data_IF_066186587678
#
_entry.id   IF_066186587678
#
_cell.length_a   1.000
_cell.length_b   1.000
_cell.length_c   1.000
_cell.angle_alpha   90.00
_cell.angle_beta   90.00
_cell.angle_gamma   90.00
#
_symmetry.space_group_name_H-M   'P 1'
#
loop_
_entity.id
_entity.type
_entity.pdbx_description
1 polymer ?
#
# COMPACT_ATOMS: atom_id res chain seq x y z
N UNK A 1 -8.21 -16.19 -0.22
CA UNK A 1 -6.78 -17.01 0.60
C UNK A 1 -5.89 -16.37 -0.29
N UNK A 2 -5.04 -15.02 0.11
CA UNK A 2 -3.99 -14.47 0.18
C UNK A 2 -2.58 -15.17 0.09
N UNK A 3 -2.33 -15.96 -0.38
CA UNK A 3 -0.21 -15.77 -0.89
C UNK A 3 0.16 -15.00 -0.84
N UNK A 4 0.30 -13.93 0.15
CA UNK A 4 1.07 -13.28 0.18
C UNK A 4 2.19 -14.36 0.42
N UNK A 5 3.34 -14.37 -0.19
CA UNK A 5 4.74 -15.11 -0.40
C UNK A 5 5.74 -14.23 0.74
N UNK A 6 5.55 -15.01 1.72
CA UNK A 6 6.56 -14.34 2.76
C UNK A 6 8.37 -14.69 2.55
N UNK A 7 7.97 -15.33 1.64
CA UNK A 7 10.05 -15.34 0.90
C UNK A 7 10.62 -14.38 0.80
N UNK A 8 10.28 -13.18 0.48
CA UNK A 8 10.97 -12.25 0.17
C UNK A 8 11.26 -10.49 1.83
N UNK A 9 10.63 -11.05 2.85
CA UNK A 9 11.11 -10.29 3.63
C UNK A 9 12.42 -10.95 5.00
N UNK A 10 13.43 -10.09 4.63
CA UNK A 10 14.18 -10.01 5.49
C UNK A 10 13.95 -10.90 6.76
N UNK A 11 14.76 -11.68 7.53
CA UNK A 11 14.40 -12.27 8.72
C UNK A 11 13.61 -11.74 9.70
N UNK A 12 14.11 -10.16 9.81
CA UNK A 12 13.52 -9.57 11.08
C UNK A 12 12.91 -8.04 10.53
N UNK A 13 12.52 -8.08 9.63
CA UNK A 13 12.18 -6.57 8.80
C UNK A 13 10.91 -5.83 9.54
N UNK A 14 10.85 -4.76 9.33
CA UNK A 14 9.90 -3.93 9.63
C UNK A 14 8.82 -4.06 8.78
N UNK A 15 7.65 -4.62 9.28
CA UNK A 15 6.78 -4.56 8.11
C UNK A 15 5.56 -3.50 8.70
N UNK A 16 5.05 -2.34 7.87
CA UNK A 16 4.79 -0.68 8.26
C UNK A 16 3.53 -0.57 7.26
N UNK A 17 2.58 -0.63 8.00
CA UNK A 17 0.96 -0.59 7.60
C UNK A 17 0.94 1.16 7.27
N UNK A 18 0.64 1.76 6.31
CA UNK A 18 0.77 2.93 6.09
C UNK A 18 -1.43 3.04 5.61
N UNK A 19 -1.63 4.35 6.54
CA UNK A 19 -3.37 4.70 6.61
C UNK A 19 -3.81 2.88 6.94
N UNK A 20 -3.49 2.48 7.96
CA UNK A 20 -4.38 0.75 8.75
C UNK A 20 -5.45 0.81 9.04
N UNK A 21 -6.00 1.89 9.21
CA UNK A 21 -7.50 1.64 9.67
C UNK A 21 -7.83 0.38 10.68
N UNK A 22 -8.81 -0.46 10.39
CA UNK A 22 -8.81 -1.68 10.87
C UNK A 22 -8.52 -2.71 9.99
N UNK A 23 -7.30 -2.27 9.45
CA UNK A 23 -6.88 -4.25 8.87
C UNK A 23 -5.65 -4.41 9.72
N UNK A 24 -5.72 -5.42 9.30
CA UNK A 24 -5.11 -6.54 10.15
C UNK A 24 -4.01 -7.47 9.06
N UNK A 25 -3.64 -6.83 8.20
CA UNK A 25 -2.59 -8.04 7.48
C UNK A 25 -1.08 -7.60 7.76
N UNK A 26 -0.58 -6.68 8.29
CA UNK A 26 0.26 -6.31 8.74
C UNK A 26 0.70 -8.19 10.11
N UNK A 27 -0.32 -7.83 11.08
CA UNK A 27 -0.41 -9.26 11.91
C UNK A 27 -0.44 -10.69 11.18
N UNK A 28 -1.39 -10.70 10.13
CA UNK A 28 -1.66 -12.29 8.95
C UNK A 28 0.10 -12.09 8.14
N UNK A 29 0.79 -11.16 8.44
CA UNK A 29 2.06 -11.58 7.69
C UNK A 29 3.14 -11.76 8.70
N UNK A 30 3.14 -11.65 10.31
CA UNK A 30 3.93 -12.18 10.99
C UNK A 30 4.50 -13.45 11.06
N UNK A 31 5.56 -13.86 10.81
CA UNK A 31 6.58 -14.74 10.46
C UNK A 31 7.30 -15.47 11.91
N UNK A 32 6.73 -14.00 12.97
CA UNK A 32 7.29 -14.28 14.75
C UNK A 32 8.57 -13.62 14.56
N UNK A 33 8.89 -12.92 14.31
CA UNK A 33 10.63 -11.91 14.40
C UNK A 33 10.39 -10.80 13.68
N UNK A 34 9.46 -10.40 12.68
CA UNK A 34 9.26 -8.98 12.07
C UNK A 34 8.45 -8.13 13.47
N UNK A 35 8.70 -7.12 13.17
CA UNK A 35 8.45 -5.94 13.82
C UNK A 35 6.98 -5.25 12.63
N UNK A 36 5.62 -5.25 13.39
CA UNK A 36 4.55 -4.19 12.97
C UNK A 36 4.39 -3.46 13.36
N UNK A 37 4.43 -1.90 12.51
CA UNK A 37 3.69 -0.69 12.79
C UNK A 37 2.57 -0.38 12.21
N UNK A 38 1.66 -0.20 12.60
CA UNK A 38 0.61 0.38 12.10
C UNK A 38 0.16 2.17 12.05
N UNK A 39 -0.19 2.63 10.92
CA UNK A 39 0.73 4.08 10.90
C UNK A 39 -1.18 4.76 10.74
N UNK A 40 -2.04 5.50 11.59
CA UNK A 40 -2.64 6.12 10.30
C UNK A 40 -3.28 7.87 11.77
N UNK A 41 -4.09 8.28 11.26
CA UNK A 41 -4.40 9.40 12.22
C UNK A 41 -4.58 9.00 13.38
N UNK A 42 -4.71 10.38 14.39
CA UNK A 42 -4.56 10.03 15.96
C UNK A 42 -6.03 9.68 15.97
N UNK A 43 -7.44 9.88 15.77
CA UNK A 43 -8.59 9.08 16.07
C UNK A 43 -8.93 7.69 15.48
N UNK A 44 -8.12 7.50 14.62
CA UNK A 44 -8.54 5.92 13.56
C UNK A 44 -7.44 5.31 14.86
N UNK A 45 -6.33 5.51 15.42
CA UNK A 45 -5.52 4.64 15.68
C UNK A 45 -6.31 4.53 17.26
N UNK A 46 -7.01 5.79 17.80
CA UNK A 46 -7.19 5.31 19.21
C UNK A 46 -8.66 4.46 18.68
N UNK A 47 -9.44 4.21 18.19
CA UNK A 47 -10.36 3.56 17.84
C UNK A 47 -9.80 1.97 17.52
N UNK A 48 -9.06 1.53 16.92
CA UNK A 48 -7.75 0.60 16.54
C UNK A 48 -7.18 0.42 17.85
N UNK A 49 -6.84 0.64 18.50
CA UNK A 49 -6.28 0.22 19.72
C UNK A 49 -7.47 -0.13 20.63
N UNK A 50 -9.02 0.16 20.68
CA UNK A 50 -9.68 -0.30 21.38
C UNK A 50 -10.23 -1.53 20.50
N UNK A 51 -10.03 -1.66 19.46
CA UNK A 51 -10.82 -2.99 18.74
C UNK A 51 -10.12 -3.95 18.53
N UNK A 52 -8.65 -3.91 18.01
CA UNK A 52 -7.27 -4.42 17.80
C UNK A 52 -6.23 -3.79 18.20
N UNK A 53 -6.33 -4.22 19.71
CA UNK A 53 -5.02 -3.59 20.61
C UNK A 53 -3.71 -4.50 20.05
N UNK A 54 -2.71 -3.96 19.79
CA UNK A 54 -1.51 -3.97 19.47
C UNK A 54 -1.00 -5.22 20.18
N UNK A 55 -0.29 -6.11 19.03
CA UNK A 55 0.46 -7.53 20.26
C UNK A 55 2.13 -7.14 20.49
N UNK A 56 2.22 -8.33 20.95
CA UNK A 56 3.72 -7.78 21.56
C UNK A 56 4.89 -7.44 20.65
N UNK A 57 5.06 -7.67 19.29
CA UNK A 57 5.73 -6.90 18.36
C UNK A 57 5.24 -6.23 17.29
N UNK A 58 3.97 -5.55 17.93
CA UNK A 58 3.20 -4.14 17.14
C UNK A 58 3.01 -2.78 18.03
N UNK A 59 3.35 -2.28 16.73
CA UNK A 59 2.88 -0.85 17.56
C UNK A 59 2.21 0.50 16.75
N UNK A 60 0.88 0.76 17.22
CA UNK A 60 0.50 1.56 16.70
C UNK A 60 0.70 3.09 16.52
N UNK A 61 1.02 3.97 15.91
CA UNK A 61 1.59 4.93 15.72
C UNK A 61 0.77 6.13 14.77
N UNK A 62 0.10 7.12 15.83
CA UNK A 62 -0.92 8.15 15.62
C UNK A 62 0.12 9.23 14.49
N UNK A 63 0.06 9.15 13.48
CA UNK A 63 0.54 10.04 12.65
C UNK A 63 -0.17 10.45 11.13
N UNK A 64 0.29 11.64 10.50
CA UNK A 64 -0.11 12.07 9.53
C UNK A 64 1.13 11.73 8.74
N UNK A 65 0.29 10.76 7.42
CA UNK A 65 2.04 10.04 6.46
C UNK A 65 2.35 11.33 5.72
N UNK A 66 1.79 12.60 5.80
CA UNK A 66 2.47 13.50 5.33
C UNK A 66 3.54 14.60 5.55
N UNK A 67 3.76 13.82 7.12
CA UNK A 67 4.48 14.73 7.99
C UNK A 67 5.78 13.38 8.16
N UNK A 68 6.77 13.98 7.94
CA UNK A 68 8.05 12.76 7.66
C UNK A 68 8.28 12.17 9.20
N UNK A 69 8.09 13.12 10.18
CA UNK A 69 8.14 12.81 11.93
C UNK A 69 8.16 11.53 11.95
N UNK A 70 7.23 10.27 11.52
CA UNK A 70 7.25 9.17 11.67
C UNK A 70 8.44 8.08 11.32
N UNK A 71 8.90 8.24 9.88
CA UNK A 71 10.35 7.32 9.44
C UNK A 71 11.00 7.20 10.98
N UNK A 72 11.55 8.52 11.58
CA UNK A 72 11.93 8.11 12.69
C UNK A 72 11.44 7.30 13.80
N UNK A 73 10.49 6.77 14.02
CA UNK A 73 9.53 6.07 14.82
C UNK A 73 9.64 4.64 14.04
N UNK A 74 10.03 4.15 13.13
CA UNK A 74 10.53 2.82 12.70
C UNK A 74 11.78 2.03 12.55
N UNK A 75 12.26 1.30 13.29
CA UNK A 75 13.21 0.26 13.38
C UNK A 75 13.15 -0.38 12.27
N UNK A 76 13.85 0.41 11.63
CA UNK A 76 14.43 -0.38 10.30
C UNK A 76 15.57 -1.13 9.91
N UNK A 77 16.43 -1.53 11.07
CA UNK A 77 18.00 -2.29 10.73
C UNK A 77 17.90 -3.38 10.57
N UNK A 78 16.90 -4.45 10.02
CA UNK A 78 16.70 -5.54 9.72
C UNK A 78 16.02 -5.22 8.01
N UNK A 79 15.78 -4.10 7.59
CA UNK A 79 15.15 -4.11 6.21
C UNK A 79 13.48 -3.66 7.00
N UNK A 80 12.88 -2.79 5.57
CA UNK A 80 11.84 -2.20 5.78
C UNK A 80 10.46 -2.78 4.59
N UNK A 81 9.42 -3.25 4.98
CA UNK A 81 8.33 -3.37 4.19
C UNK A 81 7.34 -2.30 4.36
N UNK A 82 6.59 -1.40 3.22
CA UNK A 82 6.05 -0.67 3.83
C UNK A 82 4.56 -1.17 2.62
N UNK A 83 3.22 -1.52 3.33
CA UNK A 83 2.12 -1.35 2.50
C UNK A 83 1.33 -0.21 2.72
N UNK A 84 0.50 -0.13 1.38
CA UNK A 84 -0.58 1.08 1.62
C UNK A 84 -1.61 0.46 1.02
N UNK A 85 -2.68 0.28 1.33
CA UNK A 85 -4.39 -0.57 1.03
C UNK A 85 -5.14 0.39 0.76
N UNK A 86 -5.54 1.03 -0.49
CA UNK A 86 -6.79 2.22 -1.00
C UNK A 86 -6.64 3.30 -0.20
N UNK A 87 -5.12 3.77 -0.08
CA UNK A 87 -4.68 4.96 1.12
C UNK A 87 -4.35 6.08 -0.01
N UNK A 88 -3.24 6.19 -0.93
CA UNK A 88 -2.79 7.19 -1.92
C UNK A 88 -3.65 7.31 -2.72
N UNK A 89 -5.27 7.20 -3.08
CA UNK A 89 -5.96 7.77 -4.22
C UNK A 89 -6.48 8.95 -3.12
N UNK A 90 -6.32 9.12 -1.86
CA UNK A 90 -6.76 10.38 -1.26
C UNK A 90 -5.41 11.16 -1.26
N UNK A 91 -4.71 11.37 -1.88
CA UNK A 91 -3.32 12.25 -1.84
C UNK A 91 -3.44 12.85 -3.33
N UNK A 92 -2.73 14.21 -2.84
CA UNK A 92 -2.37 14.66 -4.65
C UNK A 92 -0.91 14.32 -5.19
N UNK A 93 -0.75 13.96 -6.39
CA UNK A 93 0.43 13.47 -7.09
C UNK A 93 1.36 13.92 -6.56
N UNK A 94 1.80 14.88 -6.34
CA UNK A 94 2.71 15.53 -5.24
C UNK A 94 3.02 15.01 -3.70
N UNK A 95 2.57 15.01 -3.43
CA UNK A 95 2.22 14.07 -1.75
C UNK A 95 2.80 12.95 -1.88
N UNK A 96 2.17 12.15 -2.54
CA UNK A 96 2.94 11.13 -2.73
C UNK A 96 4.25 11.27 -3.47
N UNK A 97 4.56 11.70 -4.24
CA UNK A 97 6.06 11.72 -5.08
C UNK A 97 6.92 12.06 -3.32
N UNK A 98 6.77 13.15 -3.42
CA UNK A 98 7.42 13.47 -1.79
C UNK A 98 7.37 12.96 -0.70
N UNK A 99 6.64 12.24 -0.21
CA UNK A 99 6.52 10.90 0.33
C UNK A 99 7.85 9.89 -0.03
N UNK A 100 7.18 9.42 -1.23
CA UNK A 100 8.46 8.37 -1.57
C UNK A 100 9.61 8.87 -1.78
N UNK A 101 9.86 9.85 -2.15
CA UNK A 101 11.25 10.43 -2.07
C UNK A 101 11.91 10.21 -0.88
N UNK A 102 11.16 10.95 0.44
CA UNK A 102 11.85 10.63 1.33
C UNK A 102 11.81 9.56 2.24
N UNK A 103 10.86 8.69 1.67
CA UNK A 103 11.58 7.13 2.33
C UNK A 103 12.26 6.40 1.35
N UNK A 104 12.60 6.74 0.14
CA UNK A 104 14.33 6.22 -0.10
C UNK A 104 15.23 7.19 0.33
N UNK A 105 14.87 8.15 1.11
CA UNK A 105 15.91 8.44 1.72
C UNK A 105 16.07 8.09 3.12
N UNK A 106 15.40 7.90 3.39
CA UNK A 106 15.21 7.00 5.28
C UNK A 106 15.30 5.87 5.10
N UNK A 107 15.26 4.71 4.24
CA UNK A 107 14.88 3.30 4.25
C UNK A 107 15.44 3.02 2.92
N UNK A 108 16.91 3.49 2.96
CA UNK A 108 17.56 2.53 1.81
C UNK A 108 17.67 0.83 1.55
N UNK A 109 17.25 0.30 0.75
CA UNK A 109 17.06 -1.05 0.47
C UNK A 109 15.62 -1.48 1.13
N UNK A 110 14.54 -0.69 1.47
CA UNK A 110 13.31 -0.75 1.73
C UNK A 110 12.55 -0.95 0.86
N UNK A 111 11.20 -1.66 0.89
CA UNK A 111 10.06 -1.62 0.00
C UNK A 111 8.94 -1.13 -0.12
N UNK A 112 8.28 -0.39 -0.77
CA UNK A 112 6.96 0.14 -0.71
C UNK A 112 5.87 -0.80 -1.73
N UNK A 113 4.46 -1.27 -1.14
CA UNK A 113 3.87 -1.57 -2.27
C UNK A 113 2.48 -1.02 -1.93
N UNK A 114 1.72 -1.08 -2.85
CA UNK A 114 0.55 -0.03 -2.69
C UNK A 114 -0.50 -0.67 -3.84
N UNK A 115 -1.56 -0.57 -3.83
CA UNK A 115 -2.82 -0.26 -5.14
C UNK A 115 -2.65 0.74 -5.80
N UNK A 116 -2.59 1.04 -7.25
CA UNK A 116 -2.93 2.07 -8.03
C UNK A 116 -3.93 1.75 -9.29
N UNK A 117 -5.18 2.86 -9.46
CA UNK A 117 -5.68 2.72 -10.74
C UNK A 117 -5.60 3.99 -11.49
N UNK A 118 -6.24 3.60 -13.06
CA UNK A 118 -6.28 5.19 -13.84
C UNK A 118 -7.42 5.59 -13.04
N UNK A 119 -6.78 7.31 -13.94
CA UNK A 119 -7.94 8.17 -13.21
C UNK A 119 -9.66 7.87 -13.32
N UNK A 120 -9.77 6.97 -14.60
CA UNK A 120 -11.22 6.93 -14.81
C UNK A 120 -12.06 6.41 -13.25
N UNK A 121 -11.10 5.01 -13.22
CA UNK A 121 -10.88 3.85 -12.07
C UNK A 121 -11.53 4.78 -10.70
N UNK A 122 -10.43 5.71 -10.41
CA UNK A 122 -10.05 6.36 -9.10
C UNK A 122 -11.45 7.79 -8.73
N UNK A 123 -11.79 8.07 -10.23
CA UNK A 123 -12.81 8.86 -10.39
C UNK A 123 -14.06 8.26 -9.82
N UNK A 124 -14.60 6.71 -9.74
CA UNK A 124 -15.40 6.07 -9.78
C UNK A 124 -15.40 5.60 -8.71
N UNK A 125 -13.97 5.15 -7.87
CA UNK A 125 -14.61 5.39 -6.30
C UNK A 125 -14.76 6.50 -5.61
N UNK A 126 -14.00 7.86 -6.05
CA UNK A 126 -14.34 8.80 -5.33
C UNK A 126 -16.00 8.97 -5.53
N UNK A 127 -16.39 8.74 -6.62
CA UNK A 127 -18.07 9.01 -6.80
C UNK A 127 -19.20 7.76 -5.98
N UNK A 128 -18.43 6.34 -5.89
CA UNK A 128 -19.50 5.51 -5.38
C UNK A 128 -19.04 5.29 -4.02
N UNK A 129 -17.89 5.57 -3.50
CA UNK A 129 -17.17 4.98 -1.88
C UNK A 129 -17.84 6.10 -1.15
N UNK A 130 -16.93 6.99 -1.54
CA UNK A 130 -16.92 8.26 -0.83
C UNK A 130 -18.66 8.83 -0.41
N UNK A 131 -19.49 8.59 -1.81
CA UNK A 131 -20.80 9.47 -1.60
C UNK A 131 -21.72 8.71 -0.28
N UNK A 132 -21.39 6.97 -0.99
CA UNK A 132 -22.37 5.47 -0.44
C UNK A 132 -21.86 5.91 0.95
N UNK A 133 -20.69 6.32 2.06
CA UNK A 133 -20.06 6.43 3.08
C UNK A 133 -20.00 8.00 3.24
N UNK A 134 -20.95 8.76 2.85
CA UNK A 134 -21.16 10.42 3.20
C UNK A 134 -20.32 11.14 3.17
N UNK A 135 -19.15 10.60 3.18
CA UNK A 135 -17.68 11.32 2.98
C UNK A 135 -17.88 12.64 2.42
N UNK A 136 -18.06 14.05 2.80
CA UNK A 136 -17.99 14.92 1.82
C UNK A 136 -16.76 15.68 1.46
N UNK A 137 -16.30 16.00 2.11
CA UNK A 137 -14.80 16.96 2.04
C UNK A 137 -13.18 16.21 1.46
N UNK A 138 -13.40 14.86 1.10
CA UNK A 138 -12.18 13.96 0.36
C UNK A 138 -12.39 13.79 -1.07
N UNK A 139 -11.66 14.34 -1.49
CA UNK A 139 -11.39 14.04 -3.29
C UNK A 139 -10.19 12.53 -3.26
N UNK A 140 -10.70 11.83 -4.95
CA UNK A 140 -9.68 11.24 -5.06
C UNK A 140 -9.02 12.00 -6.08
N UNK A 141 -7.15 11.59 -6.01
CA UNK A 141 -6.67 12.01 -7.05
C UNK A 141 -5.41 11.54 -7.56
N UNK A 142 -4.75 10.84 -6.43
CA UNK A 142 -3.52 10.09 -7.29
C UNK A 142 -4.00 8.82 -8.41
N UNK A 143 -3.86 8.87 -9.45
CA UNK A 143 -3.96 7.69 -10.20
C UNK A 143 -2.41 7.84 -10.95
N UNK A 144 -2.80 6.17 -11.56
CA UNK A 144 -0.94 5.61 -12.26
C UNK A 144 -2.00 4.74 -13.67
N UNK A 145 -1.74 4.98 -14.35
CA UNK A 145 -1.89 4.29 -15.72
C UNK A 145 -1.09 3.21 -15.62
N UNK A 146 0.31 3.52 -15.92
CA UNK A 146 1.65 2.55 -16.35
C UNK A 146 2.22 3.21 -14.94
N UNK A 147 2.78 2.48 -13.96
CA UNK A 147 3.65 1.96 -13.04
C UNK A 147 4.99 2.79 -13.12
N UNK A 148 5.66 2.05 -14.49
CA UNK A 148 7.00 2.11 -14.17
C UNK A 148 7.05 3.25 -15.09
N UNK A 149 6.44 3.82 -16.09
CA UNK A 149 6.72 5.27 -16.97
C UNK A 149 6.25 6.42 -15.74
N UNK A 150 5.53 6.44 -14.87
CA UNK A 150 5.07 7.78 -14.41
C UNK A 150 5.49 8.06 -13.09
N UNK A 151 5.95 7.00 -12.55
CA UNK A 151 6.87 6.48 -11.14
C UNK A 151 8.42 6.47 -11.13
N UNK A 152 8.97 6.05 -12.02
CA UNK A 152 10.39 5.90 -12.24
C UNK A 152 10.99 7.04 -12.34
N UNK A 153 11.00 7.66 -13.10
CA UNK A 153 11.34 9.42 -13.07
C UNK A 153 11.47 10.39 -11.57
N UNK A 154 10.55 9.90 -10.59
CA UNK A 154 10.28 10.91 -9.53
C UNK A 154 11.53 10.58 -8.66
N UNK A 155 12.62 9.51 -9.39
CA UNK A 155 14.13 9.43 -8.38
C UNK A 155 14.81 8.01 -9.56
N UNK A 156 16.05 8.34 -9.88
CA UNK A 156 16.62 7.56 -10.34
C UNK A 156 17.13 6.09 -9.21
N UNK A 157 16.63 6.31 -8.25
CA UNK A 157 16.94 5.21 -7.38
C UNK A 157 15.67 3.86 -7.33
N UNK A 158 14.75 4.46 -7.79
CA UNK A 158 13.11 3.59 -7.57
C UNK A 158 13.38 2.42 -8.35
N UNK A 159 13.66 1.45 -8.15
CA UNK A 159 12.84 0.45 -9.15
C UNK A 159 11.59 0.07 -8.68
N UNK A 160 10.78 0.93 -10.08
CA UNK A 160 9.36 0.70 -10.21
C UNK A 160 9.17 -1.11 -10.52
N UNK A 161 7.91 -1.98 -10.36
CA UNK A 161 7.37 -2.86 -11.06
C UNK A 161 5.80 -3.25 -10.75
N UNK A 162 4.91 -3.37 -11.62
CA UNK A 162 3.47 -3.37 -10.93
C UNK A 162 2.94 -4.57 -11.60
N UNK A 163 2.21 -4.79 -11.19
CA UNK A 163 1.14 -6.65 -11.66
C UNK A 163 -0.40 -6.03 -11.65
N UNK A 164 -0.93 -6.81 -12.45
CA UNK A 164 -2.47 -6.59 -12.33
C UNK A 164 -3.71 -7.24 -10.83
N UNK A 165 -4.00 -6.29 -10.55
CA UNK A 165 -5.02 -6.43 -9.16
C UNK A 165 -5.39 -7.59 -8.82
N UNK A 166 -6.25 -7.95 -9.95
CA UNK A 166 -7.07 -9.21 -10.42
C UNK A 166 -6.43 -10.21 -10.98
N UNK A 167 -5.61 -10.04 -11.79
CA UNK A 167 -5.23 -10.89 -13.39
C UNK A 167 -3.40 -10.92 -12.47
N UNK A 168 -3.21 -10.38 -11.86
CA UNK A 168 -1.61 -11.04 -11.19
C UNK A 168 -1.29 -12.12 -10.42
N UNK A 169 -2.48 -12.22 -9.52
CA UNK A 169 -2.12 -13.01 -8.62
C UNK A 169 -3.49 -13.93 -8.85
N UNK A 170 -4.64 -14.38 -9.43
CA UNK A 170 -5.22 -15.40 -9.88
C UNK A 170 -5.08 -16.17 -11.02
N UNK A 171 -5.54 -17.72 -10.59
CA UNK A 171 -5.49 -17.75 -12.61
C UNK A 171 -6.67 -18.03 -12.58
N UNK A 172 -6.64 -17.23 -13.96
CA UNK A 172 -8.12 -17.07 -14.71
C UNK A 172 -8.48 -18.00 -15.37
N UNK A 173 -7.38 -19.62 -15.96
CA UNK A 173 -7.59 -20.47 -16.01
C UNK A 173 -8.73 -21.55 -15.62
N UNK A 174 -8.60 -21.22 -13.71
CA UNK A 174 -9.24 -22.41 -12.94
C UNK A 174 -10.61 -22.58 -13.53
N UNK A 175 -10.85 -23.55 -13.78
CA UNK A 175 -12.67 -23.71 -13.79
C UNK A 175 -13.61 -23.10 -12.31
N UNK A 176 -13.29 -23.03 -11.68
CA UNK A 176 -14.18 -22.22 -10.13
C UNK A 176 -13.70 -20.91 -10.84
N UNK A 177 -13.22 -20.07 -11.60
CA UNK A 177 -13.28 -18.64 -12.08
C UNK A 177 -14.21 -18.61 -12.81
N UNK A 178 -15.73 -18.53 -12.09
CA UNK A 178 -16.80 -18.09 -12.82
C UNK A 178 -16.37 -17.10 -14.51
N UNK A 179 -17.43 -17.33 -15.47
CA UNK A 179 -17.19 -16.01 -16.76
C UNK A 179 -17.30 -14.50 -16.38
N UNK A 180 -18.12 -14.48 -14.81
CA UNK A 180 -18.38 -13.22 -14.90
C UNK A 180 -17.21 -12.51 -14.22
N UNK A 181 -16.44 -13.25 -13.39
CA UNK A 181 -15.09 -13.35 -12.21
C UNK A 181 -14.15 -12.43 -13.35
N UNK A 182 -13.99 -13.55 -14.72
CA UNK A 182 -13.10 -13.14 -15.62
C UNK A 182 -13.14 -11.79 -16.26
N UNK A 183 -14.05 -11.66 -16.12
CA UNK A 183 -14.79 -10.02 -17.38
C UNK A 183 -14.71 -9.20 -16.12
N UNK A 184 -14.87 -9.02 -14.83
CA UNK A 184 -14.70 -8.45 -14.30
C UNK A 184 -13.31 -8.21 -14.05
N UNK A 185 -12.30 -9.05 -13.65
CA UNK A 185 -10.56 -8.85 -13.34
C UNK A 185 -9.74 -8.38 -15.02
N UNK A 186 -10.36 -8.78 -16.09
CA UNK A 186 -10.23 -7.86 -17.33
C UNK A 186 -10.50 -6.85 -17.74
N UNK A 187 -11.33 -6.18 -17.46
CA UNK A 187 -11.98 -4.95 -16.88
C UNK A 187 -11.64 -3.97 -16.14
N UNK A 188 -11.34 -4.50 -14.29
CA UNK A 188 -10.42 -3.98 -13.59
C UNK A 188 -9.13 -3.96 -13.94
N UNK A 189 -8.59 -4.98 -14.31
CA UNK A 189 -6.62 -4.61 -14.56
C UNK A 189 -6.56 -3.70 -16.22
N UNK A 190 -7.17 -4.70 -17.18
CA UNK A 190 -7.09 -3.34 -18.54
C UNK A 190 -7.27 -3.04 -18.98
N UNK A 191 -8.78 -2.43 -18.66
CA UNK A 191 -9.88 -1.24 -18.62
C UNK A 191 -9.55 0.21 -17.60
N UNK A 192 -9.77 -0.63 -16.36
CA UNK A 192 -9.16 0.81 -15.42
C UNK A 192 -8.12 1.03 -14.83
N UNK A 193 -7.09 -0.22 -15.47
CA UNK A 193 -5.16 -0.36 -15.39
C UNK A 193 -5.49 -0.52 -13.59
N UNK A 194 -5.83 -1.47 -12.71
CA UNK A 194 -6.01 -1.44 -11.58
C UNK A 194 -5.07 -2.65 -11.22
N UNK A 195 -4.06 -2.45 -10.78
CA UNK A 195 -2.85 -2.42 -10.23
C UNK A 195 -2.02 -2.89 -8.98
N UNK A 196 -1.19 -3.84 -8.48
CA UNK A 196 -0.35 -3.85 -7.40
C UNK A 196 1.00 -3.16 -7.83
N UNK A 197 1.60 -2.27 -7.54
CA UNK A 197 2.43 -1.63 -7.82
C UNK A 197 3.60 -1.74 -6.35
N UNK A 198 5.21 -2.24 -7.00
CA UNK A 198 6.23 -2.55 -6.11
C UNK A 198 7.18 -1.41 -6.36
N UNK A 199 7.41 -0.47 -5.03
CA UNK A 199 8.91 0.40 -5.54
C UNK A 199 9.73 -0.06 -4.42
N UNK A 200 11.07 -0.36 -5.08
CA UNK A 200 12.23 -1.14 -4.29
C UNK A 200 13.11 0.70 -4.19
N UNK A 201 13.34 0.85 -2.80
CA UNK A 201 14.60 1.72 -2.53
C UNK A 201 15.95 1.66 -2.96
N UNK A 202 16.36 1.64 -4.07
CA UNK A 202 17.58 1.28 -4.13
C UNK A 202 18.54 1.99 -3.25
N UNK A 203 19.19 0.85 -2.75
CA UNK A 203 20.00 1.08 -1.92
C UNK A 203 21.49 0.15 -2.36
N UNK A 204 22.77 0.77 -2.23
CA UNK A 204 23.65 -0.91 -2.03
C UNK A 204 23.25 -1.67 -1.37
N UNK A 205 22.90 -2.79 -1.43
CA UNK A 205 22.96 -4.16 -0.34
C UNK A 205 24.44 -4.05 0.24
#
# INVERSE_FOLDING_TARGET
MTGVQTCALPICAAVVNLGCGLDNTGRACNNGRCKIYNLDFPDVIALRQQLLPAGEREQNIPCDLKDPAWFDKIDASGGAVFFASGVFYYFLTQQVRELVQGMADAFPGGVLVFDAANRTAVKMIAKTWLKTAKIKDVGAYFAVSDAKSELSPWDSRLQVSSRGYMMGYNDLKDPSAGGFFRFLAKVGDNGMKMQIVKIGFGGKL
#
